data_IF_317073002272
#
_entry.id   IF_317073002272
#
_cell.length_a   1.000
_cell.length_b   1.000
_cell.length_c   1.000
_cell.angle_alpha   90.00
_cell.angle_beta   90.00
_cell.angle_gamma   90.00
#
_symmetry.space_group_name_H-M   'P 1'
#
loop_
_entity.id
_entity.type
_entity.pdbx_description
1 polymer ?
#
# COMPACT_ATOMS: atom_id res chain seq x y z
N UNK A 1 32.67 6.63 -7.14
CA UNK A 1 32.31 8.20 -7.59
C UNK A 1 31.53 8.58 -8.97
N UNK A 2 30.57 8.61 -9.33
CA UNK A 2 30.37 9.16 -10.52
C UNK A 2 29.05 10.00 -9.76
N UNK A 3 28.82 11.23 -10.10
CA UNK A 3 27.61 11.76 -9.61
C UNK A 3 27.47 11.92 -11.34
N UNK A 4 26.51 11.04 -11.69
CA UNK A 4 25.80 11.78 -12.95
C UNK A 4 25.06 12.72 -13.00
N UNK A 5 25.66 13.52 -14.05
CA UNK A 5 25.08 14.92 -14.14
C UNK A 5 23.56 14.63 -14.83
N UNK A 6 22.50 15.37 -13.79
CA UNK A 6 21.18 15.79 -14.12
C UNK A 6 20.83 15.45 -15.36
N UNK A 7 20.24 14.10 -16.54
CA UNK A 7 19.91 14.08 -17.14
C UNK A 7 18.29 14.75 -17.52
N UNK A 8 18.32 16.27 -18.08
CA UNK A 8 17.66 16.56 -19.08
C UNK A 8 16.41 16.22 -19.96
N UNK A 9 15.14 15.68 -20.32
CA UNK A 9 15.05 14.78 -21.18
C UNK A 9 13.64 15.73 -21.83
N UNK A 10 13.50 15.92 -22.93
CA UNK A 10 12.25 16.61 -23.81
C UNK A 10 11.04 15.38 -23.53
N UNK A 11 9.89 16.23 -24.04
CA UNK A 11 8.90 15.37 -23.56
C UNK A 11 8.96 14.32 -24.27
N UNK A 12 9.46 14.35 -25.64
CA UNK A 12 9.49 13.19 -26.37
C UNK A 12 10.37 11.55 -25.99
N UNK A 13 11.74 11.89 -25.36
CA UNK A 13 12.25 11.06 -24.85
C UNK A 13 11.75 10.39 -23.94
N UNK A 14 11.11 11.45 -22.50
CA UNK A 14 10.38 10.77 -21.76
C UNK A 14 9.04 9.82 -21.65
N UNK A 15 8.51 10.10 -22.80
CA UNK A 15 7.09 9.48 -23.23
C UNK A 15 7.90 8.16 -23.58
N UNK A 16 8.37 8.05 -24.46
CA UNK A 16 8.99 6.93 -25.14
C UNK A 16 9.84 5.84 -23.57
N UNK A 17 11.04 6.37 -22.81
CA UNK A 17 11.08 6.09 -21.58
C UNK A 17 10.53 5.48 -20.60
N UNK A 18 9.29 5.96 -20.48
CA UNK A 18 8.24 5.93 -19.56
C UNK A 18 7.18 4.82 -20.50
N UNK A 19 7.34 4.86 -21.67
CA UNK A 19 6.29 4.06 -22.26
C UNK A 19 4.86 4.22 -22.40
N UNK A 20 4.61 5.32 -22.46
CA UNK A 20 3.40 6.75 -22.35
C UNK A 20 3.69 7.29 -24.14
N UNK A 21 2.16 7.58 -24.70
CA UNK A 21 2.18 8.57 -25.50
C UNK A 21 2.71 9.74 -25.40
N UNK A 22 2.76 10.36 -26.18
CA UNK A 22 3.46 11.88 -25.86
C UNK A 22 2.39 13.12 -25.72
N UNK A 23 1.06 12.63 -26.27
CA UNK A 23 -0.18 13.43 -26.19
C UNK A 23 -1.02 13.15 -24.98
N UNK A 24 -0.75 12.06 -24.30
CA UNK A 24 -1.18 12.02 -23.10
C UNK A 24 -0.69 12.59 -21.75
N UNK A 25 0.91 12.66 -22.45
CA UNK A 25 1.74 13.46 -21.19
C UNK A 25 1.17 14.56 -20.93
N UNK A 26 1.23 15.23 -22.78
CA UNK A 26 0.57 16.47 -22.50
C UNK A 26 -0.66 17.02 -21.93
N UNK A 27 -1.64 15.94 -22.00
CA UNK A 27 -2.97 15.93 -21.28
C UNK A 27 -2.68 15.81 -19.89
N UNK A 28 -1.87 14.99 -19.34
CA UNK A 28 -1.44 15.05 -18.23
C UNK A 28 -1.01 16.19 -17.52
N UNK A 29 -0.01 17.22 -18.27
CA UNK A 29 0.16 18.41 -18.16
C UNK A 29 -0.27 19.54 -18.01
N UNK A 30 -1.05 19.54 -18.82
CA UNK A 30 -1.95 20.48 -19.21
C UNK A 30 -3.07 20.96 -18.66
N UNK A 31 -4.04 19.75 -18.77
CA UNK A 31 -5.32 19.50 -18.49
C UNK A 31 -5.07 19.52 -16.56
N UNK A 32 -4.82 18.29 -16.27
CA UNK A 32 -4.69 18.28 -14.84
C UNK A 32 -3.78 18.29 -13.92
N UNK A 33 -2.70 19.17 -14.59
CA UNK A 33 -1.05 19.69 -13.71
C UNK A 33 -0.82 18.96 -12.85
N UNK A 34 -0.55 17.29 -13.28
CA UNK A 34 -0.04 16.30 -12.64
C UNK A 34 1.99 16.42 -13.20
N UNK A 35 2.09 17.12 -13.87
CA UNK A 35 3.59 17.05 -13.73
C UNK A 35 4.05 18.72 -14.48
N UNK A 36 5.05 19.04 -13.66
CA UNK A 36 5.33 20.63 -13.51
C UNK A 36 6.68 20.71 -14.29
N UNK A 37 7.28 20.27 -15.40
CA UNK A 37 8.29 20.66 -16.04
C UNK A 37 8.95 21.88 -15.99
N UNK A 38 10.46 21.96 -15.40
CA UNK A 38 11.48 23.15 -15.40
C UNK A 38 11.24 23.42 -17.09
N UNK A 39 11.74 24.86 -17.20
CA UNK A 39 12.23 25.41 -18.69
C UNK A 39 13.69 25.80 -18.64
N UNK A 40 13.94 25.27 -19.52
CA UNK A 40 15.38 25.58 -19.88
C UNK A 40 15.51 27.37 -20.01
N UNK A 41 16.63 28.09 -20.49
CA UNK A 41 17.04 29.12 -20.89
C UNK A 41 16.17 29.40 -22.12
N UNK A 42 16.21 28.70 -23.14
CA UNK A 42 15.29 28.66 -24.53
C UNK A 42 14.22 28.54 -24.54
N UNK A 43 12.96 28.31 -23.06
CA UNK A 43 11.74 28.24 -23.37
C UNK A 43 11.49 26.93 -23.68
N UNK A 44 12.15 25.86 -23.76
CA UNK A 44 11.63 24.63 -24.09
C UNK A 44 11.51 23.64 -22.65
N UNK A 45 10.60 22.94 -22.39
CA UNK A 45 10.23 22.16 -21.20
C UNK A 45 11.30 20.74 -20.92
N UNK A 46 12.15 21.14 -20.33
CA UNK A 46 13.09 19.79 -19.82
C UNK A 46 12.39 19.14 -18.47
N UNK A 47 12.25 17.75 -18.65
CA UNK A 47 12.09 16.79 -17.45
C UNK A 47 13.15 16.27 -17.19
N UNK A 48 13.36 15.94 -15.67
CA UNK A 48 14.11 14.96 -15.10
C UNK A 48 13.80 13.65 -14.42
N UNK A 49 14.59 13.08 -13.59
CA UNK A 49 14.47 11.42 -13.51
C UNK A 49 13.26 11.45 -12.04
N UNK A 50 12.85 12.69 -11.79
CA UNK A 50 11.86 12.45 -10.83
C UNK A 50 10.49 13.12 -11.54
N UNK A 51 10.65 13.51 -12.71
CA UNK A 51 9.02 14.00 -13.50
C UNK A 51 8.92 11.99 -14.09
N UNK A 52 10.02 11.24 -14.41
CA UNK A 52 10.09 9.86 -14.94
C UNK A 52 9.07 9.08 -13.73
N UNK A 53 9.81 9.29 -12.36
CA UNK A 53 9.23 8.13 -11.02
C UNK A 53 7.71 8.83 -10.52
N UNK A 54 7.51 10.33 -10.87
CA UNK A 54 6.15 10.75 -10.87
C UNK A 54 4.93 9.89 -11.90
N UNK A 55 5.56 10.02 -13.22
CA UNK A 55 5.24 9.19 -14.23
C UNK A 55 4.67 7.90 -14.12
N UNK A 56 5.39 6.75 -13.64
CA UNK A 56 5.14 5.91 -12.87
C UNK A 56 4.22 5.49 -12.32
N UNK A 57 4.32 6.56 -10.81
CA UNK A 57 3.22 6.56 -10.22
C UNK A 57 1.94 6.89 -10.77
N UNK A 58 1.78 7.95 -11.87
CA UNK A 58 0.70 8.45 -12.45
C UNK A 58 0.03 6.95 -12.67
N UNK A 59 0.96 6.54 -13.57
CA UNK A 59 0.45 5.25 -14.27
C UNK A 59 -0.17 4.11 -13.37
N UNK A 60 0.59 3.74 -12.23
CA UNK A 60 -0.36 2.93 -11.05
C UNK A 60 -1.11 3.45 -10.58
N UNK A 61 -1.52 4.75 -10.35
CA UNK A 61 -2.78 4.85 -9.84
C UNK A 61 -3.81 4.61 -10.84
N UNK A 62 -3.72 4.74 -12.37
CA UNK A 62 -4.85 4.64 -13.49
C UNK A 62 -4.67 3.03 -13.81
N UNK A 63 -3.64 2.50 -13.71
CA UNK A 63 -3.98 1.03 -13.60
C UNK A 63 -4.73 0.18 -12.59
N UNK A 64 -4.82 0.84 -11.26
CA UNK A 64 -5.50 0.75 -10.39
C UNK A 64 -7.16 1.18 -10.14
N UNK A 65 -7.47 1.41 -11.71
CA UNK A 65 -8.96 2.15 -11.79
C UNK A 65 -9.31 3.48 -11.23
N UNK A 66 -8.45 4.47 -10.49
CA UNK A 66 -8.28 5.45 -10.39
C UNK A 66 -8.67 6.66 -11.25
N UNK A 67 -9.84 7.34 -11.59
CA UNK A 67 -9.64 8.13 -12.86
C UNK A 67 -8.36 9.58 -12.63
N UNK A 68 -7.98 10.12 -14.18
CA UNK A 68 -7.02 10.84 -14.04
C UNK A 68 -6.90 11.88 -13.33
N UNK A 69 -7.94 12.48 -13.21
CA UNK A 69 -8.56 14.03 -12.61
C UNK A 69 -9.01 13.63 -10.94
N UNK A 70 -8.69 12.41 -10.17
CA UNK A 70 -8.53 12.40 -9.23
C UNK A 70 -6.90 12.23 -8.58
N UNK A 71 -6.53 11.51 -9.95
CA UNK A 71 -4.99 11.20 -9.37
C UNK A 71 -3.70 12.19 -8.62
N UNK A 72 -4.17 13.83 -9.03
CA UNK A 72 -3.26 14.46 -8.53
C UNK A 72 -3.55 14.79 -6.64
N UNK A 73 -4.63 15.20 -6.43
CA UNK A 73 -4.60 14.48 -4.76
C UNK A 73 -4.11 13.74 -4.13
N UNK A 74 -4.28 12.40 -5.06
CA UNK A 74 -3.12 11.07 -4.27
C UNK A 74 -1.74 11.56 -4.37
N UNK A 75 -1.56 11.80 -5.42
CA UNK A 75 0.43 12.44 -5.69
C UNK A 75 0.30 13.65 -4.51
N UNK A 76 -0.14 14.38 -4.58
CA UNK A 76 -0.14 15.61 -3.48
C UNK A 76 -0.44 15.29 -2.26
N UNK A 77 -0.69 14.45 -1.81
CA UNK A 77 -1.10 13.32 -0.71
C UNK A 77 0.54 12.56 -0.35
N UNK A 78 0.49 11.45 -1.25
CA UNK A 78 1.50 10.78 -1.60
C UNK A 78 2.75 11.89 -1.60
N UNK A 79 3.04 13.02 -1.52
CA UNK A 79 4.02 14.09 -1.37
C UNK A 79 5.49 12.92 -1.15
N UNK A 80 6.36 12.22 -2.04
CA UNK A 80 7.40 11.60 -1.64
C UNK A 80 8.01 12.25 -0.49
N UNK A 81 7.80 12.05 0.47
CA UNK A 81 7.97 11.92 2.21
C UNK A 81 9.58 11.54 1.74
N UNK A 82 10.71 12.43 1.32
CA UNK A 82 11.94 11.34 1.08
C UNK A 82 12.01 10.64 2.04
N UNK A 83 12.91 9.44 1.40
CA UNK A 83 13.17 8.54 2.53
C UNK A 83 13.84 8.89 3.90
N UNK A 84 14.37 10.18 3.87
CA UNK A 84 14.76 10.20 5.36
C UNK A 84 13.66 10.60 6.12
N UNK A 85 12.58 11.52 5.31
CA UNK A 85 11.44 11.84 6.60
C UNK A 85 10.68 10.70 7.32
N UNK A 86 10.45 9.42 6.43
CA UNK A 86 9.45 8.45 6.65
C UNK A 86 10.66 7.57 7.64
N UNK A 87 11.71 7.88 7.80
CA UNK A 87 12.80 7.02 8.99
C UNK A 87 12.47 8.26 10.28
N UNK A 88 12.83 9.53 9.81
CA UNK A 88 12.00 10.32 11.55
C UNK A 88 11.19 9.38 12.23
N UNK A 89 10.15 9.48 11.08
CA UNK A 89 8.83 8.43 11.93
C UNK A 89 9.06 7.46 12.55
N UNK A 90 9.75 6.61 11.76
CA UNK A 90 10.18 5.37 12.02
C UNK A 90 10.53 4.87 13.39
N UNK A 91 11.98 6.55 13.88
CA UNK A 91 12.66 6.17 14.71
C UNK A 91 11.97 6.83 16.32
N UNK A 92 10.75 7.55 15.78
CA UNK A 92 10.30 8.03 16.97
C UNK A 92 8.66 7.30 17.36
N UNK A 93 8.19 6.42 16.24
CA UNK A 93 8.19 5.01 16.37
C UNK A 93 8.63 4.33 17.18
N UNK A 94 9.39 3.71 16.45
CA UNK A 94 10.50 2.70 17.76
C UNK A 94 10.42 3.25 19.13
N UNK A 95 11.16 4.62 19.34
CA UNK A 95 11.12 5.93 20.72
C UNK A 95 9.76 5.14 21.31
N UNK A 96 8.78 5.39 21.12
CA UNK A 96 7.16 5.19 21.59
C UNK A 96 7.09 3.63 22.09
N UNK A 97 6.93 2.62 20.87
CA UNK A 97 7.27 1.18 21.69
C UNK A 97 8.37 1.06 22.73
N UNK A 98 9.40 1.37 22.35
CA UNK A 98 10.61 1.04 23.84
C UNK A 98 10.04 1.54 24.92
N UNK A 99 8.90 2.55 25.41
CA UNK A 99 8.30 3.11 26.34
C UNK A 99 7.82 1.84 27.21
N UNK A 100 7.14 0.93 26.19
CA UNK A 100 6.35 -0.16 26.85
C UNK A 100 5.10 0.43 26.81
N UNK A 101 4.51 1.78 27.04
CA UNK A 101 3.27 1.91 27.29
C UNK A 101 2.45 2.16 26.64
N UNK A 102 1.21 1.49 26.63
CA UNK A 102 0.09 0.89 25.28
C UNK A 102 -0.79 2.76 25.22
N UNK A 103 -0.73 2.89 26.34
CA UNK A 103 -1.67 4.50 26.15
C UNK A 103 -1.25 5.02 25.01
N UNK A 104 0.80 6.12 25.52
CA UNK A 104 1.35 6.05 24.40
C UNK A 104 1.39 5.84 22.57
N UNK A 105 1.57 4.65 22.69
CA UNK A 105 1.31 3.77 21.40
C UNK A 105 0.10 4.11 20.54
N UNK A 106 -0.94 4.07 21.04
CA UNK A 106 -2.23 4.39 20.78
C UNK A 106 -2.33 5.89 20.14
N UNK A 107 -1.90 6.56 20.93
CA UNK A 107 -1.74 8.06 21.06
C UNK A 107 -0.74 8.35 19.77
N UNK A 108 -0.01 7.77 19.71
CA UNK A 108 0.93 8.20 18.34
C UNK A 108 0.37 7.49 17.03
N UNK A 109 -0.48 6.29 17.07
CA UNK A 109 -0.91 5.58 16.36
C UNK A 109 -1.51 6.84 15.50
N UNK A 110 -2.79 7.08 16.52
CA UNK A 110 -3.97 7.57 16.17
C UNK A 110 -3.44 9.69 15.44
N UNK A 111 -2.42 10.22 15.95
CA UNK A 111 -1.72 10.95 15.38
C UNK A 111 -1.44 10.85 14.16
N UNK A 112 -0.79 9.54 13.74
CA UNK A 112 -0.08 9.23 12.32
C UNK A 112 -1.23 9.17 11.94
N UNK A 113 -1.72 8.57 11.42
CA UNK A 113 -3.45 8.22 10.81
C UNK A 113 -4.36 9.46 10.32
N UNK A 114 -3.86 10.25 11.06
CA UNK A 114 -4.83 11.52 11.27
C UNK A 114 -4.12 12.22 9.77
N UNK A 115 -2.70 12.05 9.60
CA UNK A 115 -2.24 13.25 8.84
C UNK A 115 -2.05 12.45 7.43
N UNK A 116 -1.50 11.12 7.76
CA UNK A 116 -1.39 10.41 6.46
C UNK A 116 -2.15 9.32 5.90
N UNK A 117 -1.96 8.97 4.47
CA UNK A 117 -3.11 7.65 4.03
C UNK A 117 -2.32 6.29 5.08
N UNK A 118 -3.39 5.47 5.43
CA UNK A 118 -2.97 4.28 5.84
C UNK A 118 -1.96 3.54 5.14
N UNK A 119 -2.45 3.28 3.75
CA UNK A 119 -1.20 2.73 2.79
C UNK A 119 0.02 3.31 2.81
N UNK A 120 -0.04 4.42 3.24
CA UNK A 120 1.99 4.93 3.21
C UNK A 120 2.29 4.27 4.60
N UNK A 121 1.61 4.51 5.99
CA UNK A 121 1.84 4.16 7.17
C UNK A 121 2.08 2.75 7.14
N UNK A 122 1.30 1.77 6.38
CA UNK A 122 1.76 0.28 6.50
C UNK A 122 3.27 0.24 5.92
N UNK A 123 3.35 0.79 4.69
CA UNK A 123 4.61 0.01 3.91
C UNK A 123 5.69 0.83 4.57
N UNK A 124 5.45 2.58 4.74
CA UNK A 124 6.86 2.98 5.28
C UNK A 124 6.68 3.32 6.66
N UNK A 125 6.01 2.57 7.90
CA UNK A 125 6.12 2.80 9.14
C UNK A 125 5.73 1.78 9.74
N UNK A 126 4.51 1.24 9.54
CA UNK A 126 3.50 -0.13 10.28
C UNK A 126 4.72 -1.72 9.74
N UNK A 127 5.34 -1.70 8.86
CA UNK A 127 5.46 -2.98 8.31
C UNK A 127 7.26 -3.19 8.87
N UNK A 128 7.75 -1.75 8.23
CA UNK A 128 9.38 -1.76 8.66
C UNK A 128 9.70 -1.72 9.91
N UNK A 129 8.82 -0.64 11.49
CA UNK A 129 9.43 -1.30 12.47
C UNK A 129 8.55 -2.67 13.14
N UNK A 130 8.01 -3.23 12.49
CA UNK A 130 7.79 -4.35 12.77
C UNK A 130 8.70 -5.18 12.72
N UNK A 131 9.25 -4.80 11.38
CA UNK A 131 10.49 -6.34 11.18
C UNK A 131 11.64 -5.60 11.84
N UNK A 132 12.31 -4.80 12.14
CA UNK A 132 13.03 -4.41 13.15
C UNK A 132 12.95 -4.42 14.18
N UNK A 133 11.07 -4.27 15.18
CA UNK A 133 11.46 -5.16 16.06
C UNK A 133 11.11 -6.65 16.63
N UNK A 134 11.59 -7.28 14.91
CA UNK A 134 11.82 -9.09 15.08
C UNK A 134 13.39 -9.33 15.16
N UNK A 135 14.12 -8.57 14.72
CA UNK A 135 15.33 -8.46 14.70
C UNK A 135 16.39 -8.47 16.33
N UNK A 136 15.86 -8.39 17.53
CA UNK A 136 16.29 -7.52 18.32
C UNK A 136 16.01 -8.59 19.23
N UNK A 137 16.90 -9.82 20.23
CA UNK A 137 16.80 -11.13 20.34
C UNK A 137 16.02 -11.65 22.07
N UNK A 138 15.80 -10.40 22.80
CA UNK A 138 15.41 -10.85 24.31
C UNK A 138 14.05 -9.90 24.26
N UNK A 139 13.77 -8.52 24.16
CA UNK A 139 12.43 -7.83 24.45
C UNK A 139 11.48 -7.71 23.06
N UNK A 140 12.05 -8.01 22.20
CA UNK A 140 11.22 -7.96 20.92
C UNK A 140 10.35 -8.18 20.43
N UNK A 141 9.86 -9.84 20.78
CA UNK A 141 9.03 -10.51 20.95
C UNK A 141 7.26 -9.60 22.03
N UNK A 142 7.72 -9.40 23.17
CA UNK A 142 7.20 -8.31 23.86
C UNK A 142 6.62 -7.38 23.04
N UNK A 143 7.70 -6.41 22.85
CA UNK A 143 7.19 -5.21 22.34
C UNK A 143 6.76 -5.26 20.74
N UNK A 144 6.83 -6.36 20.26
CA UNK A 144 6.30 -7.07 18.57
C UNK A 144 4.81 -6.90 18.66
N UNK A 145 4.59 -7.61 20.13
CA UNK A 145 3.35 -8.09 20.56
C UNK A 145 2.39 -6.95 21.14
N UNK A 146 2.91 -6.20 21.51
CA UNK A 146 2.25 -4.80 22.25
C UNK A 146 1.86 -4.08 20.97
N UNK A 147 2.80 -3.97 20.00
CA UNK A 147 2.52 -3.14 18.92
C UNK A 147 1.30 -3.84 17.56
N UNK A 148 1.15 -5.28 17.18
CA UNK A 148 0.56 -5.81 16.87
C UNK A 148 -0.66 -5.22 17.75
N UNK A 149 -0.62 -5.86 18.62
CA UNK A 149 -2.70 -5.20 19.86
C UNK A 149 -2.72 -3.92 19.47
N UNK A 150 -2.25 -3.04 19.73
CA UNK A 150 -2.41 -1.25 19.05
C UNK A 150 -2.60 -1.23 17.84
N UNK A 151 -2.41 -2.06 16.70
CA UNK A 151 -2.42 -1.91 15.26
C UNK A 151 -3.58 -2.63 14.91
N UNK A 152 -3.97 -3.56 15.78
CA UNK A 152 -5.41 -4.23 15.42
C UNK A 152 -6.25 -4.12 16.16
N UNK A 153 -6.28 -2.99 17.27
CA UNK A 153 -6.99 -2.31 17.69
C UNK A 153 -7.38 -1.20 16.74
N UNK A 154 -6.46 -0.49 16.22
CA UNK A 154 -6.52 0.77 15.19
C UNK A 154 -7.66 0.31 13.84
N UNK A 155 -7.04 -1.16 13.44
CA UNK A 155 -7.81 -1.09 12.58
C UNK A 155 -9.14 -2.26 12.72
N UNK A 156 -9.61 -2.11 13.80
CA UNK A 156 -11.06 -2.96 14.15
C UNK A 156 -12.13 -1.62 13.93
N UNK A 157 -11.39 -0.30 14.53
CA UNK A 157 -11.91 0.95 14.58
C UNK A 157 -12.10 1.44 13.24
N UNK A 158 -11.03 1.56 12.58
CA UNK A 158 -10.74 1.88 11.25
C UNK A 158 -12.03 1.33 10.09
N UNK A 159 -12.34 0.05 10.17
CA UNK A 159 -12.86 -1.15 9.62
C UNK A 159 -14.16 -1.00 9.99
N UNK A 160 -14.77 -0.48 10.97
CA UNK A 160 -16.11 -0.37 11.74
C UNK A 160 -16.38 1.07 11.07
N UNK A 161 -15.91 2.13 10.81
CA UNK A 161 -15.79 3.82 10.51
C UNK A 161 -16.31 3.38 8.64
N UNK A 162 -15.26 2.42 8.25
CA UNK A 162 -15.25 2.02 6.53
C UNK A 162 -16.48 1.48 6.32
N UNK A 163 -17.00 0.32 6.43
CA UNK A 163 -18.11 -0.06 6.54
C UNK A 163 -19.46 0.88 6.30
N UNK A 164 -19.86 1.94 7.18
CA UNK A 164 -20.78 2.82 6.85
C UNK A 164 -20.73 3.71 5.40
N UNK A 165 -19.44 3.53 4.67
CA UNK A 165 -18.95 4.54 3.91
C UNK A 165 -19.52 3.85 2.21
N UNK A 166 -19.50 2.28 2.11
CA UNK A 166 -19.72 1.30 0.85
C UNK A 166 -20.54 0.30 1.29
N UNK A 167 -20.86 -0.48 -0.08
CA UNK A 167 -21.98 -1.34 -0.28
C UNK A 167 -21.13 -2.14 -1.01
N UNK A 168 -19.81 -2.09 -1.33
CA UNK A 168 -18.85 -3.54 -2.12
C UNK A 168 -18.37 -4.07 -0.59
N UNK A 169 -18.84 -5.14 -0.70
CA UNK A 169 -18.72 -6.60 0.43
C UNK A 169 -17.68 -7.11 -0.10
N UNK A 170 -16.36 -7.65 0.57
CA UNK A 170 -15.89 -8.47 0.96
C UNK A 170 -15.57 -9.45 1.87
N UNK A 171 -14.72 -10.51 1.88
CA UNK A 171 -14.16 -11.27 2.76
C UNK A 171 -12.89 -11.69 2.83
N UNK A 172 -11.65 -11.15 3.86
CA UNK A 172 -10.39 -11.37 3.47
C UNK A 172 -10.09 -12.66 4.40
N UNK A 173 -8.80 -13.06 3.89
CA UNK A 173 -8.56 -14.49 4.50
C UNK A 173 -7.19 -14.21 4.35
N UNK A 174 -6.53 -14.90 5.35
CA UNK A 174 -5.23 -15.68 4.77
C UNK A 174 -5.38 -17.14 4.73
N UNK A 175 -3.79 -17.57 3.91
CA UNK A 175 -4.03 -18.85 3.53
C UNK A 175 -2.38 -19.68 3.97
N UNK A 176 -2.72 -20.37 4.57
CA UNK A 176 -1.51 -20.66 5.21
C UNK A 176 -1.13 -20.14 6.57
N UNK A 177 0.47 -20.48 6.96
CA UNK A 177 1.39 -19.31 7.96
C UNK A 177 1.54 -18.01 7.06
N UNK A 178 0.16 -17.44 7.67
CA UNK A 178 0.34 -15.83 7.28
C UNK A 178 0.49 -14.82 9.36
N UNK A 179 0.80 -13.64 8.62
CA UNK A 179 0.98 -12.78 10.58
C UNK A 179 -0.56 -12.29 10.40
N UNK A 180 -1.29 -12.68 11.40
CA UNK A 180 -2.74 -12.03 11.47
C UNK A 180 -2.43 -10.46 11.78
N UNK A 181 -1.46 -9.76 12.14
CA UNK A 181 -1.34 -8.60 12.39
C UNK A 181 -1.35 -7.56 10.65
N UNK A 182 -0.47 -8.20 9.75
CA UNK A 182 -0.47 -8.29 8.49
C UNK A 182 -1.80 -8.18 7.65
N UNK A 183 -2.65 -9.24 8.00
CA UNK A 183 -4.11 -9.33 7.55
C UNK A 183 -4.92 -8.21 8.14
N UNK A 184 -4.81 -7.85 9.32
CA UNK A 184 -5.35 -6.59 10.02
C UNK A 184 -5.03 -5.40 8.97
N UNK A 185 -4.10 -5.50 8.71
CA UNK A 185 -3.29 -4.16 8.21
C UNK A 185 -3.95 -4.49 6.74
N UNK A 186 -3.76 -5.55 6.10
CA UNK A 186 -4.22 -5.13 4.68
C UNK A 186 -5.58 -5.24 4.36
N UNK A 187 -6.86 -5.54 5.64
CA UNK A 187 -8.08 -5.13 5.58
C UNK A 187 -8.44 -3.66 5.14
N UNK A 188 -7.40 -2.84 6.31
CA UNK A 188 -7.96 -1.63 6.31
C UNK A 188 -7.12 -0.97 4.84
N UNK A 189 -6.05 -1.07 4.43
CA UNK A 189 -5.68 -0.95 2.78
C UNK A 189 -7.19 -1.59 1.76
N UNK A 190 -7.31 -2.60 1.71
CA UNK A 190 -8.74 -2.50 0.84
C UNK A 190 -10.04 -1.89 1.43
N UNK A 191 -10.16 -1.21 2.46
CA UNK A 191 -11.17 -0.22 3.07
C UNK A 191 -10.84 0.75 2.65
N UNK A 192 -9.67 1.42 2.47
CA UNK A 192 -9.39 2.76 1.94
C UNK A 192 -9.70 2.88 0.30
N UNK A 193 -8.97 1.51 -0.04
CA UNK A 193 -10.19 1.01 -1.65
C UNK A 193 -11.96 1.38 -1.50
N UNK A 194 -12.18 1.35 -1.21
CA UNK A 194 -13.57 1.90 -0.82
C UNK A 194 -14.28 0.51 -0.88
N UNK A 195 -13.85 -0.86 0.25
CA UNK A 195 -14.16 -1.58 0.13
C UNK A 195 -15.18 -2.36 1.57
N UNK A 196 -16.01 -2.98 2.14
CA UNK A 196 -16.24 -3.13 3.04
C UNK A 196 -16.18 -4.69 3.27
N UNK A 197 -14.95 -4.63 4.15
CA UNK A 197 -13.81 -5.73 4.99
C UNK A 197 -14.89 -6.40 5.80
N UNK A 198 -14.79 -7.85 5.64
CA UNK A 198 -15.30 -8.76 7.03
C UNK A 198 -14.02 -9.32 6.73
N UNK A 199 -13.13 -9.94 7.91
CA UNK A 199 -12.06 -10.82 8.26
C UNK A 199 -12.56 -11.96 8.53
N UNK A 200 -12.09 -13.17 8.16
CA UNK A 200 -12.00 -14.40 8.72
C UNK A 200 -10.45 -13.73 9.73
N UNK A 201 -10.92 -14.00 11.01
CA UNK A 201 -10.09 -13.67 12.27
C UNK A 201 -8.76 -14.39 12.09
N UNK A 202 -8.83 -15.88 11.71
CA UNK A 202 -7.55 -16.94 11.77
C UNK A 202 -6.96 -17.12 10.19
N UNK A 203 -5.58 -17.21 10.02
CA UNK A 203 -5.30 -17.75 8.85
C UNK A 203 -5.76 -19.26 8.69
N UNK A 204 -5.97 -19.78 7.48
CA UNK A 204 -6.83 -20.79 7.35
C UNK A 204 -5.93 -22.00 6.35
N UNK A 205 -5.64 -23.13 6.83
CA UNK A 205 -4.44 -24.23 6.20
C UNK A 205 -5.59 -24.28 4.69
N UNK A 206 -6.55 -25.01 4.86
CA UNK A 206 -7.55 -25.27 3.93
C UNK A 206 -8.57 -24.67 4.22
N UNK A 207 -8.69 -23.25 3.30
CA UNK A 207 -10.12 -22.39 3.13
C UNK A 207 -11.20 -23.37 2.14
N UNK A 208 -11.87 -22.98 2.49
CA UNK A 208 -13.12 -23.49 1.63
C UNK A 208 -14.17 -22.30 1.55
N UNK A 209 -14.17 -21.55 0.53
CA UNK A 209 -14.89 -20.88 -0.22
C UNK A 209 -16.17 -20.90 -0.50
N UNK A 210 -16.39 -22.40 -0.39
CA UNK A 210 -17.70 -22.85 -1.28
C UNK A 210 -19.11 -22.83 0.35
N UNK A 211 -18.73 -22.44 1.63
CA UNK A 211 -19.15 -22.48 2.79
C UNK A 211 -20.01 -20.72 2.72
N UNK A 212 -19.30 -20.01 2.24
CA UNK A 212 -19.80 -18.32 2.17
C UNK A 212 -20.13 -18.29 0.19
N UNK A 213 -21.43 -18.63 -0.21
CA UNK A 213 -21.79 -17.98 -1.59
C UNK A 213 -21.74 -16.97 -1.90
N UNK A 214 -21.64 -16.63 -3.19
CA UNK A 214 -21.70 -15.14 -3.50
C UNK A 214 -21.20 -13.75 -2.70
N UNK A 215 -19.42 -14.40 -2.14
CA UNK A 215 -18.82 -13.50 -1.79
C UNK A 215 -17.42 -13.16 -2.67
N UNK A 216 -17.02 -11.91 -2.72
CA UNK A 216 -15.66 -11.40 -3.36
C UNK A 216 -14.84 -11.89 -2.36
N UNK A 217 -13.76 -12.64 -2.44
CA UNK A 217 -12.92 -12.57 -1.54
C UNK A 217 -11.58 -12.30 -1.54
N UNK A 218 -10.69 -11.51 -1.06
CA UNK A 218 -9.72 -11.55 -0.81
C UNK A 218 -8.58 -12.48 0.12
N UNK A 219 -7.73 -13.08 -1.00
CA UNK A 219 -7.15 -14.43 -0.45
C UNK A 219 -5.78 -13.54 0.03
N UNK A 220 -5.11 -13.31 1.25
CA UNK A 220 -3.91 -13.47 1.26
C UNK A 220 -2.57 -14.34 1.64
N UNK A 221 -1.74 -14.21 1.10
CA UNK A 221 -0.48 -14.74 1.21
C UNK A 221 1.01 -14.66 1.68
N UNK A 222 1.38 -14.74 2.77
CA UNK A 222 2.78 -14.01 2.96
C UNK A 222 3.79 -14.43 2.09
N UNK A 223 3.94 -15.52 1.37
CA UNK A 223 4.81 -16.17 0.17
C UNK A 223 3.45 -16.51 -1.00
N UNK A 224 4.42 -16.40 -2.03
CA UNK A 224 3.44 -17.20 -3.60
C UNK A 224 3.29 -18.58 -3.24
N UNK A 225 1.84 -18.89 -4.28
CA UNK A 225 1.15 -20.09 -3.61
C UNK A 225 2.25 -21.24 -4.20
N UNK A 226 2.29 -22.41 -3.87
CA UNK A 226 2.82 -23.61 -3.54
C UNK A 226 2.09 -24.16 -5.03
N UNK A 227 2.35 -25.38 -5.39
CA UNK A 227 1.50 -25.91 -6.23
C UNK A 227 0.32 -26.81 -6.52
N UNK A 228 0.21 -26.96 -5.18
CA UNK A 228 -0.93 -27.43 -4.48
C UNK A 228 -2.07 -26.63 -4.46
N UNK A 229 -1.76 -25.07 -3.95
CA UNK A 229 -2.72 -23.89 -3.75
C UNK A 229 -2.99 -23.29 -4.96
N UNK A 230 -2.11 -23.19 -5.68
CA UNK A 230 -2.06 -23.05 -7.22
C UNK A 230 -3.12 -23.76 -7.96
N UNK A 231 -3.09 -24.89 -8.00
CA UNK A 231 -4.46 -26.10 -8.37
C UNK A 231 -5.23 -25.80 -7.61
N UNK A 232 -5.57 -25.94 -6.84
CA UNK A 232 -6.55 -25.54 -5.85
C UNK A 232 -7.17 -24.18 -5.99
N UNK A 233 -6.42 -22.90 -6.30
CA UNK A 233 -7.00 -21.38 -6.63
C UNK A 233 -7.35 -21.59 -8.06
N UNK A 234 -7.37 -22.24 -8.92
CA UNK A 234 -7.09 -22.43 -10.53
C UNK A 234 -8.69 -23.44 -10.46
N UNK A 235 -8.60 -24.28 -9.46
CA UNK A 235 -10.17 -25.13 -9.59
C UNK A 235 -10.83 -24.10 -8.85
N UNK A 236 -11.26 -23.53 -7.56
CA UNK A 236 -12.27 -22.39 -7.44
C UNK A 236 -12.22 -21.20 -8.52
N UNK A 237 -11.44 -20.81 -8.81
CA UNK A 237 -12.08 -19.74 -10.40
C UNK A 237 -12.78 -20.59 -11.32
N UNK A 238 -12.51 -21.93 -11.64
CA UNK A 238 -13.61 -22.62 -12.58
C UNK A 238 -14.28 -22.83 -11.91
N UNK A 239 -14.51 -23.01 -11.30
CA UNK A 239 -16.10 -22.85 -10.65
C UNK A 239 -17.03 -21.49 -10.02
N UNK A 240 -16.49 -20.36 -10.66
CA UNK A 240 -16.78 -19.01 -10.76
C UNK A 240 -16.65 -18.37 -9.39
N UNK A 241 -15.96 -18.57 -8.55
CA UNK A 241 -15.69 -18.21 -7.33
C UNK A 241 -15.15 -16.44 -7.62
N UNK A 242 -15.37 -15.18 -7.16
CA UNK A 242 -15.08 -14.38 -7.28
C UNK A 242 -13.42 -14.06 -6.36
N UNK A 243 -12.51 -14.59 -6.40
CA UNK A 243 -11.54 -14.22 -5.61
C UNK A 243 -10.20 -13.80 -6.01
N UNK A 244 -9.91 -13.16 -5.33
CA UNK A 244 -8.38 -12.15 -5.80
C UNK A 244 -6.92 -12.90 -4.67
N UNK A 245 -6.22 -13.30 -5.41
CA UNK A 245 -5.10 -13.17 -4.32
C UNK A 245 -4.26 -12.07 -4.36
N UNK A 246 -3.77 -11.91 -2.64
CA UNK A 246 -2.61 -10.53 -2.51
C UNK A 246 -1.55 -11.46 -1.94
N UNK A 247 -0.41 -10.44 -2.17
CA UNK A 247 0.94 -11.36 -1.63
C UNK A 247 1.85 -9.85 -1.51
N UNK A 248 2.47 -10.64 -0.57
CA UNK A 248 3.73 -9.33 -0.13
C UNK A 248 4.84 -8.87 -0.91
N UNK A 249 4.65 -9.52 -2.30
CA UNK A 249 5.34 -9.19 -3.54
C UNK A 249 4.53 -7.79 -4.52
N UNK A 250 5.00 -6.48 -4.62
CA UNK A 250 5.09 -5.93 -5.59
C UNK A 250 4.71 -6.51 -6.63
N UNK A 251 3.38 -6.58 -7.62
CA UNK A 251 3.23 -6.66 -8.63
C UNK A 251 4.48 -6.12 -9.47
N UNK A 252 5.40 -7.17 -10.21
CA UNK A 252 6.41 -6.60 -11.08
C UNK A 252 5.62 -5.81 -12.33
#
# INVERSE_FOLDING_TARGET
>A
MSEDPMAFYSIGEIAERCGINPVTLRAWQRRYGLLKPQRSEGGHRQFDEDDIQRIEEIKRWIKSGVPVGKVKALLDKDVVVAPEAWNVVQEEMMGVVRQARPATLRAKITALVRENAVDGLIDNVFLPVRRRLSLDQYTAPSMRSLMDGALIEYATLFLAEARKKTTKEALLMGWGKVDRARLWLEACRLAQQGWHIDLLAEPLDLPHPELFPNQHFFVWTDEPLNAEQQERAAHWKAQGFAITFLTDSKPE
#
